data_IF_146595797345
#
_entry.id   IF_146595797345
#
_cell.length_a   1.000
_cell.length_b   1.000
_cell.length_c   1.000
_cell.angle_alpha   90.00
_cell.angle_beta   90.00
_cell.angle_gamma   90.00
#
_symmetry.space_group_name_H-M   'P 1'
#
loop_
_entity.id
_entity.type
_entity.pdbx_description
1 polymer ?
#
# COMPACT_ATOMS: atom_id res chain seq x y z
N UNK A 1 39.30 -48.17 -53.72
CA UNK A 1 39.98 -46.88 -53.21
C UNK A 1 38.91 -46.32 -53.54
N UNK A 2 38.14 -45.90 -52.50
CA UNK A 2 37.10 -44.91 -52.32
C UNK A 2 37.61 -43.85 -51.14
N UNK A 3 37.84 -42.40 -51.48
CA UNK A 3 37.90 -41.44 -50.21
C UNK A 3 36.92 -40.87 -50.99
N UNK A 4 35.90 -40.43 -49.57
CA UNK A 4 34.97 -39.95 -49.31
C UNK A 4 34.98 -38.56 -48.60
N UNK A 5 34.71 -37.80 -50.23
CA UNK A 5 34.19 -36.01 -49.89
C UNK A 5 33.13 -35.69 -48.81
N UNK A 6 33.58 -35.80 -47.25
CA UNK A 6 32.60 -35.61 -46.19
C UNK A 6 32.37 -34.31 -46.57
N UNK A 7 31.00 -33.37 -46.87
CA UNK A 7 30.81 -32.76 -46.91
C UNK A 7 29.86 -32.40 -45.61
N UNK A 8 30.55 -31.29 -44.26
CA UNK A 8 29.89 -31.20 -43.44
C UNK A 8 29.41 -29.99 -43.59
N UNK A 9 27.71 -30.35 -43.60
CA UNK A 9 26.65 -29.17 -43.05
C UNK A 9 26.92 -28.65 -41.74
N UNK A 10 27.39 -27.59 -42.09
CA UNK A 10 26.53 -27.21 -40.33
C UNK A 10 25.55 -26.23 -40.28
N UNK A 11 24.43 -27.34 -40.13
CA UNK A 11 23.09 -26.95 -39.57
C UNK A 11 23.50 -25.57 -38.05
N UNK A 12 23.70 -24.44 -38.56
CA UNK A 12 23.74 -23.37 -37.08
C UNK A 12 21.83 -23.50 -36.96
N UNK A 13 21.66 -24.68 -36.03
CA UNK A 13 20.56 -24.17 -35.59
C UNK A 13 20.62 -22.82 -34.43
N UNK A 14 20.10 -21.66 -35.19
CA UNK A 14 19.48 -20.31 -34.07
C UNK A 14 18.12 -20.99 -33.32
N UNK A 15 18.75 -21.22 -32.38
CA UNK A 15 17.65 -21.73 -31.38
C UNK A 15 17.72 -20.17 -30.94
N UNK A 16 16.60 -18.96 -31.64
CA UNK A 16 16.18 -17.77 -30.51
C UNK A 16 15.99 -18.61 -29.33
N UNK A 17 16.68 -17.86 -28.11
CA UNK A 17 16.54 -18.41 -26.85
C UNK A 17 15.17 -17.19 -26.59
N UNK A 18 13.99 -18.55 -26.58
CA UNK A 18 12.66 -17.74 -26.53
C UNK A 18 12.95 -17.71 -24.69
N UNK A 19 12.60 -16.25 -24.60
CA UNK A 19 12.86 -15.90 -22.47
C UNK A 19 11.84 -16.73 -22.25
N UNK A 20 12.07 -17.01 -20.99
CA UNK A 20 11.29 -17.31 -19.99
C UNK A 20 10.57 -16.64 -20.07
N UNK A 21 8.75 -16.70 -20.46
CA UNK A 21 7.16 -15.83 -20.21
C UNK A 21 7.28 -15.39 -18.23
N UNK A 22 7.13 -13.94 -18.52
CA UNK A 22 6.80 -13.88 -16.91
C UNK A 22 8.57 -13.37 -16.14
N UNK A 23 9.61 -14.22 -16.48
CA UNK A 23 10.67 -13.79 -16.02
C UNK A 23 11.55 -12.77 -16.66
N UNK A 24 11.91 -13.23 -18.14
CA UNK A 24 12.81 -12.00 -18.86
C UNK A 24 12.12 -11.06 -19.41
N UNK A 25 12.70 -9.90 -19.46
CA UNK A 25 12.77 -8.76 -19.48
C UNK A 25 12.78 -8.54 -21.44
N UNK A 26 11.36 -9.02 -21.86
CA UNK A 26 11.41 -9.29 -23.38
C UNK A 26 10.23 -8.10 -23.99
N UNK A 27 9.43 -7.32 -23.50
CA UNK A 27 8.25 -6.65 -24.05
C UNK A 27 8.98 -4.87 -23.43
N UNK A 28 8.50 -4.20 -24.86
CA UNK A 28 8.53 -2.75 -24.51
C UNK A 28 6.85 -2.50 -23.44
N UNK A 29 6.74 -0.59 -23.26
CA UNK A 29 6.22 -0.72 -22.26
C UNK A 29 5.69 0.74 -22.60
N UNK A 30 4.11 0.97 -22.02
CA UNK A 30 3.71 1.93 -21.93
C UNK A 30 3.63 2.36 -20.24
N UNK A 31 3.56 3.53 -19.91
CA UNK A 31 3.21 4.16 -18.56
C UNK A 31 2.49 5.44 -18.61
N UNK A 32 1.28 5.38 -17.63
CA UNK A 32 0.55 6.13 -17.01
C UNK A 32 0.66 6.74 -16.21
N UNK A 33 1.08 8.13 -15.67
CA UNK A 33 1.25 8.59 -14.51
C UNK A 33 0.30 9.41 -14.25
N UNK A 34 0.33 9.29 -12.58
CA UNK A 34 -0.83 10.19 -11.51
C UNK A 34 -2.22 9.72 -11.74
N UNK A 35 -2.96 9.00 -12.13
CA UNK A 35 -3.94 8.49 -12.63
C UNK A 35 -4.52 8.03 -11.03
N UNK A 36 -5.95 9.00 -10.39
CA UNK A 36 -6.26 9.32 -9.00
C UNK A 36 -7.28 7.89 -9.48
N UNK A 37 -6.86 7.15 -8.13
CA UNK A 37 -7.62 5.74 -8.05
C UNK A 37 -8.84 6.08 -6.75
N UNK A 38 -8.68 6.89 -6.22
CA UNK A 38 -9.80 7.62 -4.93
C UNK A 38 -9.16 8.87 -4.17
N UNK A 39 -10.38 8.93 -3.12
CA UNK A 39 -9.59 10.23 -2.32
C UNK A 39 -9.69 9.59 -0.74
N UNK A 40 -9.45 10.00 0.34
CA UNK A 40 -9.48 9.45 1.45
C UNK A 40 -8.96 10.49 2.53
N UNK A 41 -9.92 11.05 3.67
CA UNK A 41 -8.92 11.53 4.80
C UNK A 41 -7.63 11.26 5.18
N UNK A 42 -6.68 11.80 5.19
CA UNK A 42 -5.58 11.37 5.81
C UNK A 42 -5.47 11.90 7.51
N UNK A 43 -4.48 11.32 7.96
CA UNK A 43 -4.46 11.13 9.55
C UNK A 43 -4.75 12.75 10.21
N UNK A 44 -4.58 13.42 9.59
CA UNK A 44 -4.57 15.22 10.04
C UNK A 44 -6.05 15.50 9.67
N UNK A 45 -6.94 15.10 9.12
CA UNK A 45 -8.28 15.08 8.53
C UNK A 45 -8.46 15.94 7.63
N UNK A 46 -7.44 16.13 6.55
CA UNK A 46 -7.15 16.47 5.03
C UNK A 46 -7.49 15.51 4.05
N UNK A 47 -8.47 16.08 3.24
CA UNK A 47 -8.85 15.55 2.35
C UNK A 47 -7.07 14.89 1.08
N UNK A 48 -7.03 13.83 1.14
CA UNK A 48 -5.91 13.65 0.00
C UNK A 48 -6.14 12.88 -1.31
N UNK A 49 -5.85 12.77 -2.11
CA UNK A 49 -6.27 12.66 -3.65
C UNK A 49 -5.17 11.27 -3.53
N UNK A 50 -5.06 9.76 -3.76
CA UNK A 50 -4.71 8.64 -3.83
C UNK A 50 -4.62 8.70 -5.50
N UNK A 51 -3.33 8.47 -5.71
CA UNK A 51 -2.94 8.66 -7.18
C UNK A 51 -2.12 7.01 -7.27
N UNK A 52 -2.22 6.72 -8.48
CA UNK A 52 -1.02 5.42 -9.23
C UNK A 52 -0.59 5.51 -10.41
N UNK A 53 0.50 5.04 -10.36
CA UNK A 53 1.17 4.85 -12.03
C UNK A 53 0.94 3.75 -12.53
N UNK A 54 0.69 3.18 -13.81
CA UNK A 54 0.43 1.86 -14.03
C UNK A 54 1.46 1.64 -15.36
N UNK A 55 1.95 0.72 -15.86
CA UNK A 55 3.30 0.19 -16.36
C UNK A 55 2.18 -0.71 -17.11
N UNK A 56 2.47 -1.10 -18.36
CA UNK A 56 1.83 -2.60 -19.40
C UNK A 56 2.48 -2.61 -20.53
N UNK A 57 2.55 -3.95 -20.88
CA UNK A 57 3.66 -4.26 -21.88
C UNK A 57 2.92 -3.94 -22.83
N UNK A 58 3.56 -3.59 -24.44
CA UNK A 58 3.01 -3.14 -25.85
C UNK A 58 3.69 -4.63 -26.88
N UNK A 59 2.23 -4.68 -27.35
CA UNK A 59 2.37 -6.13 -28.75
C UNK A 59 2.15 -7.40 -27.70
N UNK A 60 1.76 -7.43 -26.14
CA UNK A 60 1.76 -8.76 -25.92
C UNK A 60 0.05 -9.96 -26.65
N UNK A 61 0.44 -10.51 -27.17
CA UNK A 61 -0.44 -11.48 -26.84
C UNK A 61 -1.00 -12.31 -25.40
N UNK A 62 -1.83 -11.56 -24.48
CA UNK A 62 -2.00 -12.36 -23.35
C UNK A 62 -3.22 -13.18 -23.29
N UNK A 63 -3.47 -13.84 -22.52
CA UNK A 63 -4.92 -14.34 -22.13
C UNK A 63 -6.17 -13.61 -22.41
N UNK A 64 -7.26 -14.20 -22.94
CA UNK A 64 -8.66 -13.62 -22.84
C UNK A 64 -8.57 -12.95 -21.87
N UNK A 65 -8.64 -13.72 -19.90
CA UNK A 65 -8.50 -13.33 -18.96
C UNK A 65 -8.19 -12.24 -18.56
N UNK A 66 -6.78 -11.64 -18.97
CA UNK A 66 -5.78 -10.14 -18.81
C UNK A 66 -4.35 -10.77 -18.69
N UNK A 67 -4.04 -9.80 -17.88
CA UNK A 67 -2.34 -9.56 -17.62
C UNK A 67 -2.46 -10.53 -16.02
N UNK A 68 -1.60 -10.74 -15.54
CA UNK A 68 -1.08 -10.58 -14.26
C UNK A 68 -0.62 -9.58 -14.23
N UNK A 69 -1.57 -9.20 -12.45
CA UNK A 69 -1.23 -7.80 -11.94
C UNK A 69 -0.11 -7.99 -10.65
N UNK A 70 0.58 -6.72 -10.85
CA UNK A 70 1.47 -6.55 -9.59
C UNK A 70 1.13 -4.77 -9.08
N UNK A 71 0.51 -5.05 -7.55
CA UNK A 71 0.82 -3.92 -6.92
C UNK A 71 1.76 -3.85 -6.21
N UNK A 72 2.12 -2.39 -6.45
CA UNK A 72 3.81 -1.71 -5.67
C UNK A 72 3.84 -1.17 -4.80
N UNK A 73 4.05 -1.45 -3.45
CA UNK A 73 3.71 -0.55 -2.28
C UNK A 73 4.80 0.43 -1.63
N UNK A 74 5.13 1.40 -1.51
CA UNK A 74 6.17 1.95 -1.63
C UNK A 74 6.33 2.06 0.59
N UNK A 75 7.78 1.75 0.62
CA UNK A 75 8.13 2.27 1.67
C UNK A 75 8.09 3.76 2.78
N UNK A 76 8.75 4.13 3.36
CA UNK A 76 9.10 5.73 4.31
C UNK A 76 8.51 5.40 5.16
N UNK A 77 8.16 4.58 6.42
CA UNK A 77 7.49 4.28 7.69
C UNK A 77 6.14 5.12 8.08
N UNK A 78 5.27 5.76 6.74
CA UNK A 78 4.40 5.84 6.63
C UNK A 78 4.46 7.33 6.94
N UNK A 79 5.77 8.15 6.70
CA UNK A 79 5.83 9.06 7.03
C UNK A 79 5.45 10.02 5.76
N UNK A 80 6.56 9.27 4.59
CA UNK A 80 6.77 9.75 3.14
C UNK A 80 6.66 8.64 2.33
N UNK A 81 7.95 9.13 1.56
CA UNK A 81 7.83 7.78 0.40
C UNK A 81 6.66 8.33 -1.04
N UNK A 82 7.02 7.57 -2.00
CA UNK A 82 6.04 7.50 -3.25
C UNK A 82 5.86 7.06 -4.00
N UNK A 83 5.21 6.81 -5.17
CA UNK A 83 4.97 5.82 -5.82
C UNK A 83 6.33 5.37 -7.28
N UNK A 84 6.92 6.68 -6.81
CA UNK A 84 8.44 6.91 -7.22
C UNK A 84 9.71 7.08 -7.38
N UNK A 85 9.55 5.97 -5.97
CA UNK A 85 10.54 5.80 -5.09
C UNK A 85 11.67 4.63 -6.21
N UNK A 86 13.27 4.69 -5.69
CA UNK A 86 13.87 4.30 -6.65
C UNK A 86 13.39 2.62 -6.92
N UNK A 87 13.49 1.69 -5.48
CA UNK A 87 13.21 0.48 -6.46
C UNK A 87 11.83 0.19 -6.86
N UNK A 88 10.63 1.08 -6.44
CA UNK A 88 9.76 1.06 -6.87
C UNK A 88 8.97 1.32 -8.12
N UNK A 89 10.04 2.54 -8.65
CA UNK A 89 9.82 2.72 -9.89
C UNK A 89 10.61 1.51 -10.56
N UNK A 90 11.51 1.03 -10.48
CA UNK A 90 11.96 -0.18 -11.16
C UNK A 90 11.46 -1.38 -10.88
N UNK A 91 11.00 -1.92 -10.26
CA UNK A 91 10.10 -2.73 -10.19
C UNK A 91 8.72 -2.46 -10.80
N UNK A 92 8.21 -0.98 -11.04
CA UNK A 92 7.00 -1.02 -11.87
C UNK A 92 7.70 -1.19 -13.54
N UNK A 93 8.35 -0.81 -13.67
CA UNK A 93 9.21 -0.37 -14.81
C UNK A 93 9.45 -2.49 -15.38
N UNK A 94 10.37 -3.20 -14.57
CA UNK A 94 10.68 -3.95 -14.87
C UNK A 94 9.60 -5.24 -14.72
N UNK A 95 8.93 -5.35 -14.42
CA UNK A 95 7.26 -6.22 -14.13
C UNK A 95 6.76 -5.90 -15.43
N UNK A 96 6.62 -4.80 -15.75
CA UNK A 96 6.10 -4.28 -17.17
C UNK A 96 6.62 -4.90 -18.24
N UNK A 97 7.92 -5.11 -18.10
CA UNK A 97 8.62 -5.44 -19.44
C UNK A 97 8.82 -6.85 -18.97
N UNK A 98 8.22 -7.60 -18.35
CA UNK A 98 8.01 -9.01 -17.98
C UNK A 98 6.72 -9.74 -18.63
N UNK A 99 6.28 -8.51 -18.96
CA UNK A 99 4.63 -8.91 -19.68
C UNK A 99 3.37 -9.01 -17.99
N UNK A 100 3.72 -8.27 -17.22
CA UNK A 100 2.56 -7.76 -16.17
C UNK A 100 1.63 -6.80 -16.11
N UNK A 101 0.72 -6.38 -16.25
CA UNK A 101 -0.04 -4.92 -15.90
C UNK A 101 0.84 -4.42 -14.41
N UNK A 102 1.64 -3.65 -14.27
CA UNK A 102 2.32 -3.20 -12.74
C UNK A 102 1.67 -1.92 -12.31
N UNK A 103 1.42 -1.42 -11.03
CA UNK A 103 0.83 -0.03 -10.18
C UNK A 103 1.50 -0.17 -9.44
N UNK A 104 2.17 0.98 -9.15
CA UNK A 104 2.93 1.81 -8.17
C UNK A 104 1.65 2.61 -7.34
N UNK A 105 1.76 2.65 -6.03
CA UNK A 105 0.45 3.80 -5.65
C UNK A 105 1.56 4.64 -4.10
N UNK A 106 0.73 6.14 -4.23
CA UNK A 106 0.51 6.65 -2.97
C UNK A 106 -0.74 6.24 -2.11
N UNK A 107 -0.46 6.06 -0.94
CA UNK A 107 -0.95 5.82 0.29
C UNK A 107 -1.12 6.85 1.42
N UNK A 108 -2.51 6.69 1.66
CA UNK A 108 -2.18 7.47 3.08
C UNK A 108 -1.50 7.50 4.12
N UNK A 109 -0.23 8.29 4.34
CA UNK A 109 0.61 8.62 5.29
C UNK A 109 -0.23 8.90 6.91
N UNK A 110 0.37 8.57 7.75
CA UNK A 110 -0.20 8.21 9.24
C UNK A 110 0.54 8.80 10.33
N UNK A 111 0.76 9.87 10.28
CA UNK A 111 1.73 10.36 11.36
C UNK A 111 1.91 11.91 10.83
N UNK A 112 2.41 13.05 11.58
CA UNK A 112 2.56 14.17 11.87
C UNK A 112 3.94 14.47 10.52
N UNK A 113 4.13 15.20 9.89
CA UNK A 113 5.04 16.25 9.01
C UNK A 113 5.36 17.19 9.28
N UNK A 114 6.34 17.59 9.68
CA UNK A 114 7.09 19.18 9.52
C UNK A 114 8.02 19.75 8.63
N UNK A 115 6.92 20.64 7.46
CA UNK A 115 7.98 21.63 6.81
C UNK A 115 8.32 22.78 6.91
N UNK A 116 8.45 23.09 8.38
CA UNK A 116 9.56 23.77 9.04
C UNK A 116 10.91 22.93 9.10
N UNK A 117 11.80 23.03 8.10
CA UNK A 117 12.67 21.84 7.85
C UNK A 117 13.75 22.07 9.44
N UNK A 118 12.93 20.90 10.39
CA UNK A 118 13.65 20.17 11.71
C UNK A 118 14.00 19.60 11.51
N UNK A 119 14.64 19.00 10.24
CA UNK A 119 15.62 17.95 10.51
C UNK A 119 16.09 17.41 12.30
N UNK A 120 15.51 16.25 12.34
CA UNK A 120 16.65 15.60 13.85
C UNK A 120 17.91 15.65 13.61
N UNK A 121 19.06 15.91 14.55
CA UNK A 121 20.42 16.07 14.71
C UNK A 121 20.93 14.79 14.10
N UNK A 122 20.70 14.40 13.66
CA UNK A 122 20.96 12.63 13.27
C UNK A 122 20.84 12.77 11.47
N UNK A 123 19.65 13.38 10.80
CA UNK A 123 19.68 13.90 9.11
C UNK A 123 21.04 13.42 8.75
N UNK A 124 22.31 13.92 9.06
CA UNK A 124 23.72 14.15 8.94
C UNK A 124 24.40 12.86 9.36
N UNK A 125 23.79 11.74 10.17
CA UNK A 125 24.22 10.77 10.37
C UNK A 125 23.63 9.52 9.34
N UNK A 126 22.43 9.97 9.10
CA UNK A 126 21.87 8.72 8.69
C UNK A 126 22.11 8.86 7.06
N UNK A 127 22.01 10.01 6.46
CA UNK A 127 22.00 10.71 5.24
C UNK A 127 20.49 10.67 4.58
N UNK A 128 19.78 10.26 5.19
CA UNK A 128 18.45 10.56 5.26
C UNK A 128 17.79 11.50 5.37
N UNK A 129 16.46 12.29 4.92
CA UNK A 129 15.90 13.29 5.90
C UNK A 129 15.24 12.57 7.01
N UNK A 130 15.49 12.92 8.03
CA UNK A 130 14.87 12.81 9.56
C UNK A 130 13.95 14.03 9.43
N UNK A 131 12.60 13.71 9.53
CA UNK A 131 12.21 14.94 10.02
C UNK A 131 11.59 14.09 11.07
N UNK A 132 11.44 14.66 12.39
CA UNK A 132 11.11 14.03 14.03
C UNK A 132 10.16 13.74 13.33
N UNK A 133 10.11 12.36 13.57
CA UNK A 133 9.04 11.30 13.91
C UNK A 133 8.30 11.86 15.04
N UNK A 134 7.16 12.45 15.23
CA UNK A 134 6.59 12.82 15.98
C UNK A 134 5.44 11.71 16.35
N UNK A 135 6.02 10.60 17.22
CA UNK A 135 4.67 9.58 17.44
C UNK A 135 4.02 9.64 18.90
N UNK A 136 2.81 10.74 18.63
CA UNK A 136 1.81 10.77 19.81
C UNK A 136 1.79 9.48 20.42
N UNK A 137 1.29 8.24 19.93
CA UNK A 137 0.12 7.38 20.39
C UNK A 137 0.87 6.10 19.32
N UNK A 138 1.26 5.00 19.94
CA UNK A 138 1.26 3.64 19.45
C UNK A 138 0.14 3.19 18.85
N UNK A 139 -0.94 3.76 19.01
CA UNK A 139 -2.36 3.08 17.91
C UNK A 139 -2.18 3.98 16.80
N UNK A 140 -1.54 5.19 16.23
CA UNK A 140 -1.49 5.71 15.36
C UNK A 140 -0.28 4.67 13.95
N UNK A 141 0.71 4.34 14.39
CA UNK A 141 1.06 3.08 13.53
C UNK A 141 0.38 2.02 13.20
N UNK A 142 -0.05 1.67 14.28
CA UNK A 142 -1.31 0.37 13.77
C UNK A 142 -2.52 1.12 12.27
N UNK A 143 -3.01 2.20 13.15
CA UNK A 143 -3.84 2.90 11.92
C UNK A 143 -3.25 3.96 11.03
N UNK A 144 -2.23 3.98 10.78
CA UNK A 144 -1.33 4.36 9.56
C UNK A 144 -1.10 3.01 8.30
N UNK A 145 -0.87 2.13 9.01
CA UNK A 145 -0.61 0.53 8.46
C UNK A 145 -2.17 0.20 7.91
N UNK A 146 -2.77 0.41 8.72
CA UNK A 146 -4.29 0.01 8.13
C UNK A 146 -4.74 1.05 7.27
N UNK A 147 -4.63 2.26 7.36
CA UNK A 147 -5.08 3.34 6.34
C UNK A 147 -4.65 2.85 4.58
N UNK A 148 -3.24 2.68 4.97
CA UNK A 148 -2.27 2.34 3.37
C UNK A 148 -2.86 0.46 3.09
N UNK A 149 -3.30 -0.25 4.19
CA UNK A 149 -3.86 -1.90 3.22
C UNK A 149 -5.46 -0.76 2.74
N UNK A 150 -6.47 -0.22 3.35
CA UNK A 150 -7.25 0.04 2.44
C UNK A 150 -7.04 0.93 1.33
N UNK A 151 -6.22 1.51 1.38
CA UNK A 151 -5.45 2.46 0.44
C UNK A 151 -5.21 1.38 -0.99
N UNK A 152 -4.47 0.25 -0.58
CA UNK A 152 -4.12 -0.87 -1.18
C UNK A 152 -5.31 -1.74 -1.92
N UNK A 153 -6.25 -2.12 -1.19
CA UNK A 153 -7.83 -2.51 -2.11
C UNK A 153 -8.29 -1.84 -2.71
N UNK A 154 -8.34 -0.06 -2.64
CA UNK A 154 -8.94 0.54 -3.05
C UNK A 154 -8.33 0.89 -4.59
N UNK A 155 -6.72 0.77 -4.94
CA UNK A 155 -6.06 0.49 -5.90
C UNK A 155 -6.50 -0.82 -6.71
N UNK A 156 -6.30 -2.20 -5.88
CA UNK A 156 -7.05 -3.25 -7.03
C UNK A 156 -8.43 -3.10 -7.36
N UNK A 157 -9.12 -2.73 -6.84
CA UNK A 157 -10.50 -2.53 -7.04
C UNK A 157 -10.45 -1.27 -8.61
N UNK A 158 -9.81 -0.37 -8.04
CA UNK A 158 -9.84 0.34 -8.93
C UNK A 158 -9.40 -0.24 -10.71
N UNK A 159 -7.84 -0.79 -10.42
CA UNK A 159 -7.60 -1.69 -11.59
C UNK A 159 -8.36 -2.76 -12.23
N UNK A 160 -8.75 -3.91 -11.32
CA UNK A 160 -9.90 -4.68 -11.75
C UNK A 160 -10.81 -4.18 -12.52
N UNK A 161 -11.19 -3.11 -12.33
CA UNK A 161 -12.69 -2.53 -12.99
C UNK A 161 -12.63 -1.57 -13.98
N UNK A 162 -11.35 -1.26 -14.21
CA UNK A 162 -11.00 -0.35 -15.21
C UNK A 162 -10.56 -1.40 -16.78
N UNK A 163 -11.56 -1.63 -17.31
CA UNK A 163 -11.11 -2.72 -19.41
C UNK A 163 -10.13 -2.20 -19.84
N UNK A 164 -9.41 -1.08 -19.76
CA UNK A 164 -8.46 -0.29 -20.79
C UNK A 164 -6.79 -1.32 -20.41
N UNK A 165 -6.91 -1.91 -18.47
CA UNK A 165 -5.94 -2.51 -18.23
C UNK A 165 -5.93 -3.92 -18.14
N UNK A 166 -6.97 -4.83 -18.28
CA UNK A 166 -7.31 -6.25 -18.76
C UNK A 166 -6.84 -6.70 -17.65
N UNK A 167 -6.94 -6.90 -16.55
CA UNK A 167 -6.25 -7.65 -15.45
C UNK A 167 -6.97 -8.89 -15.45
N UNK A 168 -6.01 -9.89 -14.85
CA UNK A 168 -6.79 -11.09 -14.97
C UNK A 168 -6.54 -11.41 -13.63
N UNK A 169 -7.70 -11.06 -12.67
CA UNK A 169 -8.18 -11.64 -11.39
C UNK A 169 -7.73 -12.53 -10.66
N UNK A 170 -7.37 -13.70 -11.33
CA UNK A 170 -6.71 -14.79 -10.96
C UNK A 170 -5.20 -15.09 -10.31
N UNK A 171 -4.61 -13.92 -10.82
CA UNK A 171 -3.38 -13.88 -10.80
C UNK A 171 -2.73 -12.24 -10.50
N UNK A 172 -3.12 -12.14 -9.04
CA UNK A 172 -2.59 -10.74 -8.36
C UNK A 172 -1.26 -11.21 -7.75
N UNK A 173 -0.30 -10.29 -7.63
CA UNK A 173 0.52 -10.56 -6.85
C UNK A 173 1.18 -9.08 -6.47
N UNK A 174 1.94 -8.92 -5.34
CA UNK A 174 2.24 -7.59 -4.33
C UNK A 174 3.44 -7.60 -4.10
N UNK A 175 3.98 -6.64 -4.34
CA UNK A 175 5.80 -5.86 -3.68
C UNK A 175 5.71 -4.93 -2.98
N UNK A 176 6.14 -5.31 -1.82
CA UNK A 176 6.33 -3.57 -0.86
C UNK A 176 7.67 -3.81 -0.14
N UNK A 177 8.08 -2.67 0.25
CA UNK A 177 9.53 -2.68 0.85
C UNK A 177 9.24 -1.42 1.87
N UNK A 178 10.13 -2.03 3.01
CA UNK A 178 9.48 -1.23 4.38
C UNK A 178 8.41 -1.25 4.86
N UNK A 179 8.29 0.02 5.06
CA UNK A 179 6.20 0.32 5.37
C UNK A 179 5.87 -0.25 4.44
N UNK A 180 6.32 -0.52 3.11
CA UNK A 180 4.87 -0.86 2.19
C UNK A 180 5.13 -2.46 2.16
N UNK A 181 6.48 -2.77 2.44
CA UNK A 181 6.33 -5.02 2.90
C UNK A 181 5.62 -4.94 4.15
N UNK A 182 5.19 -4.42 5.04
CA UNK A 182 4.19 -4.06 6.17
C UNK A 182 2.76 -4.30 5.84
N UNK A 183 2.55 -2.92 5.20
CA UNK A 183 1.30 -2.75 4.11
C UNK A 183 0.78 -4.38 3.45
N UNK A 184 2.02 -4.80 2.70
CA UNK A 184 1.62 -6.02 1.62
C UNK A 184 1.37 -7.16 2.26
N UNK A 185 2.51 -7.15 3.51
CA UNK A 185 1.94 -8.52 4.37
C UNK A 185 0.38 -8.18 5.13
N UNK A 186 -0.13 -7.20 5.40
CA UNK A 186 -1.30 -7.06 6.20
C UNK A 186 -2.73 -7.16 5.43
N UNK A 187 -2.29 -6.58 4.34
CA UNK A 187 -2.83 -6.52 2.88
C UNK A 187 -3.41 -8.16 2.23
N UNK A 188 -2.27 -8.73 2.26
CA UNK A 188 -2.31 -9.84 1.72
C UNK A 188 -2.26 -11.53 2.98
N UNK A 189 -2.29 -10.63 3.68
CA UNK A 189 -2.27 -12.33 5.22
C UNK A 189 -3.51 -11.57 6.12
N UNK A 190 -4.10 -10.63 6.25
CA UNK A 190 -5.49 -9.83 7.30
C UNK A 190 -6.58 -10.39 6.45
N UNK A 191 -6.74 -11.45 6.25
CA UNK A 191 -8.21 -11.93 5.83
C UNK A 191 -9.32 -12.33 6.56
N UNK A 192 -9.25 -12.36 7.95
CA UNK A 192 -10.11 -12.80 9.11
C UNK A 192 -10.35 -11.78 10.45
N UNK A 193 -11.68 -11.35 9.85
CA UNK A 193 -12.44 -10.46 11.30
C UNK A 193 -11.65 -10.67 12.44
N UNK A 194 -11.65 -11.71 12.56
CA UNK A 194 -10.74 -11.40 14.49
C UNK A 194 -9.31 -11.46 14.56
N UNK A 195 -8.58 -11.04 13.63
CA UNK A 195 -7.81 -10.53 13.40
C UNK A 195 -7.49 -9.02 13.40
N UNK A 196 -8.90 -8.28 13.00
CA UNK A 196 -9.05 -6.80 13.28
C UNK A 196 -7.93 -6.14 14.77
N UNK A 197 -7.07 -5.57 14.94
CA UNK A 197 -7.17 -4.80 16.19
C UNK A 197 -8.37 -4.27 16.48
N UNK A 198 -8.63 -4.15 17.54
CA UNK A 198 -9.59 -2.87 18.52
C UNK A 198 -9.07 -1.48 18.11
N UNK A 199 -7.61 -1.14 17.45
CA UNK A 199 -7.38 -0.29 17.24
C UNK A 199 -7.67 1.01 15.91
N UNK A 200 -8.59 -0.25 15.07
CA UNK A 200 -9.35 0.06 14.15
C UNK A 200 -10.41 0.91 13.92
N UNK A 201 -11.24 0.32 14.90
CA UNK A 201 -12.49 0.84 15.36
C UNK A 201 -12.48 2.19 15.70
N UNK A 202 -13.55 2.91 16.28
CA UNK A 202 -13.56 4.39 16.90
C UNK A 202 -12.53 4.31 17.78
N UNK A 203 -11.87 5.28 18.03
CA UNK A 203 -10.88 5.75 19.19
C UNK A 203 -11.13 6.76 19.61
N UNK A 204 -10.35 7.10 20.92
CA UNK A 204 -10.68 8.36 21.75
C UNK A 204 -9.54 9.67 20.62
N UNK A 205 -9.84 10.77 20.93
CA UNK A 205 -8.87 12.02 20.29
C UNK A 205 -7.04 11.41 20.58
N UNK A 206 -6.84 11.64 19.53
CA UNK A 206 -5.07 11.52 19.60
C UNK A 206 -4.48 12.73 20.18
N UNK A 207 -3.30 11.99 21.33
CA UNK A 207 -3.43 13.16 21.99
C UNK A 207 -1.85 14.32 21.51
N UNK A 208 -1.91 15.25 22.26
CA UNK A 208 -0.72 16.27 21.35
C UNK A 208 0.66 15.58 21.42
N UNK A 209 1.40 15.77 20.62
CA UNK A 209 2.77 15.68 20.59
C UNK A 209 4.07 15.72 22.48
N UNK A 210 4.21 14.77 22.25
CA UNK A 210 5.32 14.18 23.53
C UNK A 210 5.84 15.22 23.59
N UNK A 211 6.15 15.73 24.80
CA UNK A 211 7.20 17.34 24.73
C UNK A 211 8.56 16.79 25.19
N UNK A 212 8.68 15.48 25.55
CA UNK A 212 10.20 15.36 24.94
C UNK A 212 10.83 15.04 23.47
N UNK A 213 10.04 15.57 22.69
CA UNK A 213 10.07 15.63 21.01
C UNK A 213 11.10 17.75 21.14
N UNK A 214 10.52 18.24 22.53
CA UNK A 214 11.37 19.57 22.37
C UNK A 214 12.64 19.77 23.25
N UNK A 215 13.35 18.84 23.25
CA UNK A 215 14.45 18.38 23.82
C UNK A 215 15.39 18.85 22.66
N UNK A 216 16.76 19.96 23.32
CA UNK A 216 17.77 20.30 22.04
C UNK A 216 18.69 18.96 20.97
N UNK A 217 18.25 17.48 21.40
CA UNK A 217 18.73 16.93 20.33
C UNK A 217 17.75 16.74 19.09
N UNK A 218 16.72 17.56 19.28
CA UNK A 218 15.27 17.24 18.20
C UNK A 218 15.45 18.62 18.43
N UNK A 219 15.24 19.63 17.21
CA UNK A 219 15.29 21.07 17.52
C UNK A 219 13.64 21.96 17.48
N UNK A 220 13.65 22.92 18.05
CA UNK A 220 12.50 23.31 18.66
C UNK A 220 11.23 23.59 17.53
N UNK A 221 9.93 22.51 17.54
CA UNK A 221 9.53 22.03 16.91
C UNK A 221 8.84 23.15 16.06
N UNK A 222 8.76 22.74 14.56
CA UNK A 222 8.15 23.78 13.85
C UNK A 222 6.85 22.76 12.73
N UNK A 223 5.97 22.71 13.40
CA UNK A 223 4.93 21.71 12.52
C UNK A 223 4.52 22.04 11.30
N UNK A 224 4.68 21.76 9.88
CA UNK A 224 3.83 22.16 9.01
C UNK A 224 2.27 22.58 9.08
N UNK A 225 1.49 21.54 9.60
CA UNK A 225 0.01 21.91 10.07
C UNK A 225 0.26 21.97 11.59
N UNK A 226 -0.30 23.22 12.10
CA UNK A 226 0.15 23.41 13.41
C UNK A 226 -1.00 22.34 13.88
N UNK A 227 -1.01 21.61 15.46
CA UNK A 227 -1.79 21.04 16.74
C UNK A 227 -3.00 21.66 16.51
N UNK A 228 -2.85 22.74 16.45
CA UNK A 228 -4.24 23.18 16.35
C UNK A 228 -5.09 23.39 15.31
N UNK A 229 -4.77 23.19 14.08
CA UNK A 229 -5.02 23.31 12.99
C UNK A 229 -5.85 21.46 12.92
N UNK A 230 -5.25 20.54 13.28
CA UNK A 230 -5.47 18.82 13.00
C UNK A 230 -6.86 18.76 13.64
N UNK A 231 -7.28 17.79 12.73
CA UNK A 231 -8.08 16.80 13.17
C UNK A 231 -7.61 15.75 14.00
N UNK A 232 -7.70 15.71 15.50
CA UNK A 232 -7.34 15.07 16.18
C UNK A 232 -8.66 13.51 16.53
N UNK A 233 -9.68 13.62 15.77
CA UNK A 233 -10.31 12.98 15.91
C UNK A 233 -10.24 11.55 15.40
N UNK A 234 -10.23 10.14 15.80
CA UNK A 234 -10.20 8.81 15.17
C UNK A 234 -11.26 8.13 15.20
N UNK A 235 -11.84 8.63 14.21
CA UNK A 235 -13.47 7.82 13.56
C UNK A 235 -12.53 6.73 13.26
N UNK A 236 -13.76 5.46 12.95
CA UNK A 236 -13.77 3.98 12.97
C UNK A 236 -13.04 4.29 11.19
N UNK A 237 -12.22 3.19 11.36
CA UNK A 237 -11.46 2.85 9.90
C UNK A 237 -12.47 1.35 9.26
N UNK A 238 -12.48 0.56 10.46
CA UNK A 238 -13.45 -0.79 9.87
C UNK A 238 -14.32 -1.14 8.74
N UNK A 239 -14.74 0.16 8.09
CA UNK A 239 -16.52 0.62 7.74
C UNK A 239 -16.10 -0.16 6.19
N UNK A 240 -16.43 0.81 5.02
CA UNK A 240 -16.87 -0.10 3.58
C UNK A 240 -15.42 -0.25 3.25
N UNK A 241 -14.14 -0.15 3.65
CA UNK A 241 -12.80 -1.30 2.64
C UNK A 241 -12.59 -1.89 4.06
N UNK A 242 -13.41 -2.88 4.55
CA UNK A 242 -12.83 -3.72 5.46
C UNK A 242 -12.23 -4.92 4.57
N UNK A 243 -10.80 -5.08 4.89
CA UNK A 243 -10.08 -5.97 3.75
C UNK A 243 -10.25 -7.37 4.25
N UNK A 244 -11.08 -7.50 5.54
CA UNK A 244 -11.56 -9.13 5.60
C UNK A 244 -12.86 -9.44 4.73
N UNK A 245 -13.41 -8.36 3.88
CA UNK A 245 -14.67 -8.72 2.95
C UNK A 245 -13.71 -9.36 1.77
N UNK A 246 -15.01 -10.25 1.26
CA UNK A 246 -14.74 -11.28 -0.20
C UNK A 246 -14.52 -10.62 -1.24
N UNK A 247 -13.05 -10.54 -1.85
CA UNK A 247 -11.93 -10.03 -2.58
C UNK A 247 -12.85 -10.93 -4.06
N UNK A 248 -12.94 -10.28 -4.83
CA UNK A 248 -13.41 -11.22 -6.72
C UNK A 248 -12.00 -11.16 -6.87
N UNK A 249 -11.14 -11.47 -6.41
CA UNK A 249 -9.30 -11.37 -7.15
C UNK A 249 -8.87 -12.78 -6.05
N UNK A 250 -7.68 -13.26 -6.37
CA UNK A 250 -6.65 -14.02 -5.93
C UNK A 250 -5.24 -13.48 -6.11
N UNK A 251 -5.07 -13.40 -4.68
CA UNK A 251 -3.63 -13.08 -4.76
C UNK A 251 -2.80 -14.25 -4.40
N UNK A 252 -2.03 -14.48 -5.20
CA UNK A 252 -1.03 -15.69 -5.45
C UNK A 252 0.23 -15.77 -5.23
N UNK A 253 0.55 -14.21 -4.69
CA UNK A 253 1.92 -14.06 -3.79
C UNK A 253 2.44 -13.14 -3.73
N UNK A 254 3.32 -12.63 -2.80
CA UNK A 254 3.91 -11.41 -2.26
C UNK A 254 5.71 -11.56 -1.98
N UNK A 255 5.51 -9.96 -2.65
CA UNK A 255 7.62 -10.49 -1.53
C UNK A 255 7.44 -8.89 -0.89
N UNK A 256 8.05 -9.30 0.21
CA UNK A 256 8.13 -8.46 1.32
C UNK A 256 9.75 -8.36 1.59
N UNK A 257 9.93 -6.79 1.22
CA UNK A 257 11.62 -6.51 1.64
C UNK A 257 11.96 -5.66 2.61
N UNK A 258 12.81 -6.06 3.65
CA UNK A 258 12.76 -5.58 5.02
C UNK A 258 11.44 -4.95 5.65
N UNK A 259 10.59 -5.80 5.09
CA UNK A 259 9.53 -5.71 6.28
C UNK A 259 9.03 -6.67 7.45
N UNK A 260 7.55 -6.11 8.05
CA UNK A 260 7.60 -7.04 9.27
C UNK A 260 6.50 -6.78 9.28
N UNK A 261 5.70 -8.29 10.52
CA UNK A 261 3.94 -8.11 10.96
C UNK A 261 4.02 -7.24 11.91
N UNK A 262 2.98 -6.46 12.36
CA UNK A 262 2.82 -5.71 13.24
C UNK A 262 1.60 -6.29 14.43
N UNK A 263 0.94 -7.86 13.95
CA UNK A 263 0.61 -8.49 14.80
C UNK A 263 0.38 -9.92 13.78
N UNK A 264 -0.55 -10.84 14.78
CA UNK A 264 -0.45 -12.37 13.72
C UNK A 264 -1.25 -12.13 12.40
N UNK A 265 -0.81 -12.68 11.79
CA UNK A 265 -1.71 -12.79 10.52
C UNK A 265 -1.84 -13.99 9.65
N UNK A 266 -0.96 -15.21 10.85
CA UNK A 266 -0.91 -16.84 9.94
C UNK A 266 -1.43 -18.02 11.06
N UNK A 267 -2.21 -17.71 12.47
CA UNK A 267 -2.64 -18.51 13.34
C UNK A 267 -4.38 -18.80 12.66
N UNK A 268 -4.67 -17.74 12.35
CA UNK A 268 -6.47 -17.40 12.07
C UNK A 268 -6.67 -17.22 10.85
N UNK A 269 -6.29 -18.07 9.71
CA UNK A 269 -6.35 -17.60 8.04
C UNK A 269 -7.25 -18.23 7.59
N UNK A 270 -8.09 -17.73 6.31
CA UNK A 270 -9.31 -18.74 5.99
C UNK A 270 -9.24 -18.86 4.53
N UNK A 271 -8.01 -18.22 3.40
CA UNK A 271 -7.13 -18.57 2.18
C UNK A 271 -8.04 -19.87 1.91
N UNK A 272 -8.95 -20.00 0.96
CA UNK A 272 -8.73 -21.44 0.47
C UNK A 272 -7.62 -21.93 -0.78
N UNK A 273 -6.48 -20.90 -0.60
CA UNK A 273 -5.22 -20.70 -1.29
C UNK A 273 -4.42 -19.90 -0.83
N UNK A 274 -3.54 -20.23 -0.08
CA UNK A 274 -2.51 -19.48 0.70
C UNK A 274 -1.38 -18.91 -0.04
N UNK A 275 -1.45 -17.81 -0.25
CA UNK A 275 -0.43 -16.52 -0.72
C UNK A 275 1.11 -17.28 -0.80
N UNK A 276 1.94 -17.59 -2.11
CA UNK A 276 3.10 -17.62 -1.29
C UNK A 276 4.01 -16.60 -0.91
N UNK A 277 4.88 -16.64 0.42
CA UNK A 277 6.01 -15.34 0.73
C UNK A 277 7.43 -15.61 0.46
N UNK A 278 7.72 -14.39 -0.35
CA UNK A 278 8.66 -14.15 -0.21
C UNK A 278 9.64 -13.22 0.43
N UNK A 279 10.60 -13.24 1.12
CA UNK A 279 11.15 -12.28 2.09
C UNK A 279 12.59 -11.87 2.04
N UNK A 280 13.06 -10.47 1.77
CA UNK A 280 14.13 -10.57 1.74
C UNK A 280 14.78 -9.38 2.99
N UNK A 281 15.44 -9.65 3.94
CA UNK A 281 15.91 -8.78 4.71
C UNK A 281 17.63 -8.80 5.50
N UNK A 282 17.86 -7.60 5.62
CA UNK A 282 19.69 -7.92 6.55
C UNK A 282 19.79 -8.06 7.69
N UNK A 283 20.29 -8.70 8.37
CA UNK A 283 20.63 -8.29 9.34
C UNK A 283 21.09 -7.37 10.73
N UNK A 284 21.85 -6.57 10.22
CA UNK A 284 22.11 -5.18 10.56
C UNK A 284 21.04 -4.36 9.75
N UNK A 285 19.42 -4.48 9.67
CA UNK A 285 18.66 -3.21 9.33
C UNK A 285 18.11 -2.62 10.79
N UNK A 286 19.15 -1.19 11.04
CA UNK A 286 17.94 -0.49 12.05
C UNK A 286 17.00 -0.03 12.49
N UNK A 287 16.34 0.07 11.09
CA UNK A 287 14.63 0.29 10.79
C UNK A 287 13.94 -0.43 11.51
N UNK A 288 14.08 -1.66 10.24
CA UNK A 288 13.25 -2.94 11.16
C UNK A 288 13.84 -3.96 11.53
N UNK A 289 14.32 -4.24 12.72
CA UNK A 289 14.60 -5.37 13.06
C UNK A 289 13.99 -6.79 12.12
N UNK A 290 15.03 -7.59 11.75
CA UNK A 290 14.94 -8.96 11.50
C UNK A 290 14.03 -9.82 11.97
N UNK A 291 14.32 -9.58 13.31
CA UNK A 291 13.93 -10.36 14.54
C UNK A 291 12.74 -9.67 15.24
N UNK A 292 12.28 -10.00 16.33
CA UNK A 292 11.12 -9.08 17.15
C UNK A 292 11.83 -8.18 17.97
N UNK A 293 11.36 -6.84 17.37
CA UNK A 293 11.53 -5.82 18.18
C UNK A 293 10.55 -4.79 17.46
N UNK A 294 11.08 -3.50 18.72
CA UNK A 294 10.45 -2.21 18.14
C UNK A 294 10.56 -2.17 16.64
N UNK A 295 9.62 -1.70 15.80
CA UNK A 295 10.11 -0.61 14.78
C UNK A 295 11.13 0.56 15.10
N UNK A 296 11.82 0.79 14.58
CA UNK A 296 13.14 1.95 14.92
C UNK A 296 13.92 1.51 15.44
N UNK A 297 14.40 0.32 16.87
CA UNK A 297 15.02 0.04 17.67
C UNK A 297 16.44 0.51 17.52
N UNK A 298 16.91 -0.26 16.08
CA UNK A 298 18.12 -0.12 15.91
C UNK A 298 18.68 1.65 15.87
N UNK A 299 17.76 2.60 15.14
CA UNK A 299 18.16 3.71 15.11
C UNK A 299 17.87 4.55 16.76
N UNK A 300 16.93 4.08 17.58
CA UNK A 300 16.94 4.74 18.89
C UNK A 300 18.11 4.16 19.41
N UNK A 301 18.38 3.14 19.58
CA UNK A 301 20.13 2.53 20.29
C UNK A 301 21.04 3.06 19.75
N UNK A 302 21.32 3.63 18.29
CA UNK A 302 22.26 4.11 17.65
C UNK A 302 22.26 5.60 18.21
N UNK A 303 21.40 6.47 18.36
CA UNK A 303 20.89 7.77 18.40
C UNK A 303 21.01 8.37 19.99
N UNK A 304 20.99 7.11 20.96
CA UNK A 304 21.32 6.83 21.75
C UNK A 304 22.94 7.05 22.41
N UNK A 305 23.57 6.27 21.70
CA UNK A 305 25.24 5.92 21.82
C UNK A 305 25.55 7.07 20.94
N UNK A 306 25.24 7.66 20.54
CA UNK A 306 26.24 8.63 19.83
C UNK A 306 25.66 10.47 20.58
N UNK A 307 25.03 10.17 20.82
CA UNK A 307 24.98 11.75 21.33
C UNK A 307 23.66 12.29 22.66
N UNK A 308 23.44 10.69 23.34
CA UNK A 308 22.22 10.96 24.36
C UNK A 308 20.87 11.40 23.66
N UNK A 309 21.00 11.32 22.46
CA UNK A 309 19.73 11.51 21.63
C UNK A 309 18.31 10.23 21.33
N UNK A 310 18.89 9.41 22.58
CA UNK A 310 17.51 8.69 22.32
C UNK A 310 16.23 8.96 23.14
N UNK A 311 15.06 9.26 22.12
CA UNK A 311 13.80 9.43 22.65
C UNK A 311 12.63 8.82 21.77
N UNK A 312 12.66 7.87 20.90
CA UNK A 312 11.46 7.34 20.08
C UNK A 312 10.95 6.69 21.22
N UNK A 313 9.46 6.94 21.49
CA UNK A 313 8.48 6.49 22.60
C UNK A 313 7.37 6.15 21.22
N UNK A 314 6.83 5.12 21.66
CA UNK A 314 5.87 4.87 21.80
C UNK A 314 5.80 4.66 20.14
N UNK A 315 6.45 3.45 20.04
CA UNK A 315 6.67 2.14 19.10
C UNK A 315 6.07 1.07 19.28
N UNK A 316 5.07 0.01 18.45
CA UNK A 316 4.68 -0.83 18.46
C UNK A 316 5.91 -2.22 18.32
N UNK A 317 5.66 -3.35 19.29
CA UNK A 317 6.68 -4.05 18.22
C UNK A 317 5.98 -4.79 16.76
N UNK A 318 7.35 -5.88 16.52
CA UNK A 318 6.51 -5.82 15.20
C UNK A 318 7.50 -7.12 14.77
N UNK A 319 7.17 -8.31 14.27
CA UNK A 319 7.96 -9.35 13.79
C UNK A 319 8.50 -9.20 12.46
N UNK A 320 9.95 -8.84 12.26
CA UNK A 320 11.08 -8.88 11.37
C UNK A 320 10.88 -10.45 10.45
N UNK A 321 11.29 -10.50 9.28
CA UNK A 321 11.37 -11.34 8.40
C UNK A 321 11.76 -12.92 8.83
N UNK A 322 13.25 -12.34 9.58
CA UNK A 322 13.50 -13.48 10.78
C UNK A 322 12.34 -14.17 11.25
N UNK A 323 11.80 -13.12 12.50
CA UNK A 323 10.73 -13.98 13.01
C UNK A 323 9.75 -14.39 12.50
N UNK A 324 9.14 -13.96 11.65
CA UNK A 324 8.34 -14.43 10.85
C UNK A 324 8.45 -15.50 9.95
N UNK A 325 9.73 -15.80 9.09
CA UNK A 325 10.38 -17.08 8.76
C UNK A 325 9.89 -18.15 10.31
N UNK A 326 10.61 -17.72 11.00
CA UNK A 326 10.71 -18.96 12.45
C UNK A 326 8.94 -19.19 12.99
N UNK A 327 8.17 -18.16 13.28
CA UNK A 327 7.00 -18.22 13.26
C UNK A 327 5.91 -19.33 12.28
N UNK A 328 5.83 -18.87 10.97
CA UNK A 328 5.59 -20.16 10.27
C UNK A 328 6.48 -21.60 9.72
N UNK A 329 7.50 -21.84 10.56
CA UNK A 329 8.47 -22.99 10.27
C UNK A 329 7.57 -23.59 11.79
N UNK A 330 7.88 -22.79 12.86
CA UNK A 330 6.80 -23.57 14.08
C UNK A 330 5.12 -23.77 13.68
N UNK A 331 4.73 -23.25 13.08
CA UNK A 331 3.23 -23.49 12.55
C UNK A 331 3.01 -24.59 11.81
N UNK A 332 3.99 -25.03 10.93
CA UNK A 332 4.10 -26.26 10.21
C UNK A 332 3.94 -26.98 10.90
N UNK A 333 4.42 -27.65 12.36
CA UNK A 333 4.42 -28.42 13.21
C UNK A 333 3.30 -28.89 13.66
N UNK A 334 2.07 -28.13 13.47
CA UNK A 334 0.15 -28.14 13.84
C UNK A 334 -0.05 -28.15 12.89
N UNK A 335 -1.76 -28.58 13.06
CA UNK A 335 -2.46 -28.52 12.01
C UNK A 335 -2.67 -27.28 10.93
N UNK A 336 -2.14 -26.65 10.42
CA UNK A 336 -2.29 -25.14 10.32
C UNK A 336 -1.68 -25.43 9.05
N UNK A 337 -2.49 -24.54 8.01
CA UNK A 337 -1.52 -24.25 6.45
C UNK A 337 -1.50 -23.29 6.82
N UNK A 338 0.22 -23.23 6.38
CA UNK A 338 0.93 -22.19 6.37
C UNK A 338 1.67 -21.78 4.95
N UNK A 339 2.06 -20.44 4.45
CA UNK A 339 2.18 -20.29 3.06
C UNK A 339 3.99 -20.79 2.94
N UNK A 340 3.55 -21.45 1.73
CA UNK A 340 5.12 -21.69 1.09
C UNK A 340 6.09 -20.51 1.31
N UNK A 341 7.01 -20.41 1.83
CA UNK A 341 8.02 -19.10 2.24
C UNK A 341 9.66 -19.70 1.82
N UNK A 342 9.86 -18.73 1.42
CA UNK A 342 11.63 -18.59 0.96
C UNK A 342 12.16 -16.70 1.35
N UNK A 343 12.72 -17.48 2.38
CA UNK A 343 13.71 -16.01 3.12
C UNK A 343 15.25 -16.27 2.82
N UNK A 344 15.54 -14.69 2.31
CA UNK A 344 17.25 -14.53 1.86
C UNK A 344 17.99 -13.45 2.53
N UNK A 345 18.49 -13.62 3.31
CA UNK A 345 19.59 -12.53 4.03
C UNK A 345 21.10 -12.59 3.84
N UNK A 346 21.61 -11.62 4.18
CA UNK A 346 23.18 -11.23 3.97
C UNK A 346 23.83 -12.25 5.02
N UNK A 347 25.15 -12.11 5.32
CA UNK A 347 25.93 -11.75 6.21
C UNK A 347 26.27 -10.28 6.78
N UNK A 348 25.51 -9.20 5.97
CA UNK A 348 26.17 -8.09 6.75
C UNK A 348 25.68 -7.61 7.94
N UNK A 349 26.52 -8.04 9.17
CA UNK A 349 26.43 -7.23 10.20
C UNK A 349 27.15 -5.95 10.62
N UNK A 350 27.39 -4.81 9.61
CA UNK A 350 27.87 -3.71 10.03
C UNK A 350 26.85 -2.77 11.12
N UNK A 351 27.54 -2.31 12.21
CA UNK A 351 27.07 -1.79 13.52
C UNK A 351 26.63 -0.54 12.89
N UNK A 352 25.91 -0.18 13.74
CA UNK A 352 25.17 1.84 13.37
C UNK A 352 26.57 2.26 12.55
N UNK A 353 27.43 2.49 13.56
CA UNK A 353 28.70 3.54 13.38
C UNK A 353 29.30 3.32 11.81
N UNK A 354 29.65 2.25 11.80
CA UNK A 354 29.82 1.58 10.44
C UNK A 354 28.84 1.62 9.24
N UNK A 355 27.64 1.89 9.42
CA UNK A 355 26.65 2.13 8.33
C UNK A 355 26.70 3.57 8.77
N UNK A 356 26.82 4.49 9.55
CA UNK A 356 26.97 6.09 9.17
C UNK A 356 28.27 6.15 8.31
N UNK A 357 29.16 5.84 8.57
CA UNK A 357 30.36 5.72 7.64
C UNK A 357 30.45 5.43 6.74
N UNK A 358 29.74 3.75 5.90
CA UNK A 358 29.43 3.65 4.81
C UNK A 358 28.07 3.51 4.76
N UNK A 359 27.01 4.48 3.96
CA UNK A 359 26.14 3.73 3.20
C UNK A 359 25.90 2.94 2.56
N UNK A 360 26.58 2.39 1.79
CA UNK A 360 26.47 1.45 0.78
C UNK A 360 26.45 -0.24 1.99
N UNK A 361 26.83 -0.34 3.24
CA UNK A 361 26.35 -1.15 3.90
C UNK A 361 25.56 -1.42 4.80
N UNK A 362 24.40 -0.05 4.69
CA UNK A 362 23.05 0.12 4.85
C UNK A 362 21.89 -1.20 5.06
N UNK A 363 21.68 -1.73 6.45
CA UNK A 363 21.22 -3.09 6.11
C UNK A 363 19.39 -2.27 5.82
N UNK A 364 19.23 -1.39 6.17
CA UNK A 364 17.48 -1.12 5.17
C UNK A 364 17.18 -1.29 4.06
N UNK A 365 17.97 -1.73 3.17
CA UNK A 365 18.25 -1.84 2.05
C UNK A 365 18.52 -3.00 0.74
N UNK A 366 18.76 -3.42 0.18
CA UNK A 366 18.48 -4.36 -1.34
C UNK A 366 19.75 -4.32 -1.29
N UNK A 367 21.12 -5.60 -0.93
CA UNK A 367 22.38 -5.71 -1.47
C UNK A 367 22.17 -6.11 -3.06
N UNK A 368 21.27 -6.57 -3.91
CA UNK A 368 21.65 -6.57 -5.07
C UNK A 368 20.28 -6.46 -5.74
N UNK A 369 19.66 -5.35 -6.73
CA UNK A 369 18.14 -5.24 -6.87
C UNK A 369 18.49 -6.40 -8.20
N UNK A 370 19.16 -6.96 -8.85
CA UNK A 370 18.68 -8.16 -9.70
C UNK A 370 18.76 -9.18 -9.01
N UNK A 371 19.56 -9.83 -8.59
CA UNK A 371 19.41 -10.90 -7.98
C UNK A 371 18.47 -11.37 -6.85
N UNK A 372 17.88 -10.39 -6.26
CA UNK A 372 16.48 -10.82 -5.48
C UNK A 372 15.63 -10.21 -6.23
N UNK A 373 15.07 -9.53 -7.34
CA UNK A 373 14.50 -9.35 -7.88
C UNK A 373 14.07 -10.75 -9.01
N UNK A 374 15.29 -10.85 -9.71
CA UNK A 374 14.60 -12.47 -10.18
C UNK A 374 14.12 -13.45 -9.18
N UNK A 375 15.02 -13.68 -8.06
CA UNK A 375 13.98 -14.79 -7.46
C UNK A 375 12.62 -14.45 -7.31
N UNK A 376 12.42 -13.60 -6.70
CA UNK A 376 10.79 -13.51 -6.50
C UNK A 376 10.00 -13.62 -7.95
N UNK A 377 10.69 -12.92 -8.66
CA UNK A 377 10.28 -12.89 -10.32
C UNK A 377 10.10 -14.44 -10.96
N UNK A 378 10.99 -15.17 -10.60
CA UNK A 378 10.74 -16.86 -10.86
C UNK A 378 9.33 -17.50 -9.69
N UNK A 379 9.16 -16.85 -8.52
CA UNK A 379 8.51 -17.53 -7.42
C UNK A 379 7.01 -17.36 -7.87
N UNK A 380 6.90 -16.14 -8.15
CA UNK A 380 5.33 -15.47 -9.26
C UNK A 380 5.28 -16.13 -10.45
N UNK A 381 5.93 -16.50 -11.33
CA UNK A 381 5.36 -16.94 -12.37
C UNK A 381 5.29 -18.60 -12.44
N UNK A 382 5.90 -19.18 -11.50
CA UNK A 382 5.43 -20.63 -11.22
C UNK A 382 3.70 -20.35 -10.44
N UNK A 383 3.56 -19.70 -9.99
CA UNK A 383 1.66 -19.57 -9.74
C UNK A 383 0.97 -19.01 -10.57
N UNK A 384 1.41 -18.25 -11.86
CA UNK A 384 0.72 -17.77 -12.34
C UNK A 384 -0.26 -18.89 -13.27
N UNK A 385 -1.59 -18.55 -13.43
CA UNK A 385 -2.53 -19.57 -13.91
C UNK A 385 -2.82 -19.26 -15.13
N UNK A 386 -2.44 -20.07 -16.25
CA UNK A 386 -2.48 -19.82 -17.75
C UNK A 386 -3.59 -20.40 -18.18
N UNK A 387 -4.82 -20.71 -17.43
CA UNK A 387 -6.23 -21.83 -17.86
C UNK A 387 -6.77 -20.55 -18.69
N UNK A 388 -7.98 -21.01 -19.67
CA UNK A 388 -8.11 -20.00 -21.01
C UNK A 388 -9.76 -19.98 -20.53
N UNK A 389 -9.80 -21.03 -19.55
CA UNK A 389 -11.72 -20.70 -18.72
C UNK A 389 -11.24 -19.47 -17.53
N UNK A 390 -11.63 -18.12 -18.34
CA UNK A 390 -12.03 -17.22 -18.03
C UNK A 390 -13.50 -17.20 -17.01
N UNK A 391 -13.40 -17.43 -16.16
CA UNK A 391 -14.99 -16.92 -15.48
C UNK A 391 -15.55 -15.76 -15.38
N UNK A 392 -15.69 -15.52 -16.47
CA UNK A 392 -16.56 -14.14 -16.57
C UNK A 392 -17.23 -14.35 -15.42
N UNK A 393 -17.15 -14.15 -13.99
CA UNK A 393 -17.87 -13.00 -13.07
C UNK A 393 -18.05 -11.73 -14.12
N UNK A 394 -19.29 -11.95 -15.11
CA UNK A 394 -20.21 -10.89 -14.77
C UNK A 394 -20.34 -10.24 -13.79
N UNK A 395 -19.64 -9.42 -13.04
CA UNK A 395 -20.50 -7.98 -12.42
C UNK A 395 -21.23 -7.62 -12.97
N UNK A 396 -22.68 -8.28 -12.59
CA UNK A 396 -23.62 -7.49 -12.08
C UNK A 396 -23.01 -5.90 -11.49
N UNK A 397 -22.98 -5.15 -12.75
CA UNK A 397 -22.83 -3.73 -12.13
C UNK A 397 -22.84 -3.37 -10.66
N UNK A 398 -22.21 -3.80 -9.88
CA UNK A 398 -22.35 -3.06 -8.43
C UNK A 398 -22.26 -1.66 -8.26
N UNK A 399 -23.69 -1.26 -7.94
CA UNK A 399 -23.87 0.31 -8.21
C UNK A 399 -22.94 1.02 -7.23
N UNK A 400 -22.23 2.15 -8.31
CA UNK A 400 -21.39 2.99 -7.58
C UNK A 400 -21.96 3.44 -5.84
N UNK A 401 -20.92 2.43 -5.07
CA UNK A 401 -20.90 2.87 -3.78
C UNK A 401 -20.41 4.58 -3.65
N UNK A 402 -21.90 5.31 -3.35
CA UNK A 402 -21.84 6.89 -3.38
C UNK A 402 -21.72 6.95 -1.57
N UNK A 403 -20.60 7.59 -1.39
CA UNK A 403 -19.83 7.96 0.07
C UNK A 403 -20.67 9.47 0.42
N UNK A 404 -21.59 9.59 1.41
CA UNK A 404 -21.48 10.85 1.90
C UNK A 404 -21.67 11.38 3.29
N UNK A 405 -19.92 12.51 3.64
CA UNK A 405 -19.24 12.60 4.93
C UNK A 405 -19.03 14.39 4.89
N UNK A 406 -18.60 14.94 6.08
CA UNK A 406 -18.80 14.15 7.24
C UNK A 406 -20.75 14.10 7.29
N UNK A 407 -21.02 13.35 7.90
CA UNK A 407 -22.15 13.31 8.52
C UNK A 407 -22.83 12.77 10.20
N UNK A 408 -22.93 13.88 10.77
CA UNK A 408 -23.05 15.12 10.61
C UNK A 408 -21.94 16.18 9.93
N UNK A 409 -22.71 16.77 8.75
CA UNK A 409 -22.06 18.19 8.48
C UNK A 409 -22.24 19.46 9.22
N UNK A 410 -21.29 20.38 9.34
CA UNK A 410 -21.67 21.88 10.26
C UNK A 410 -21.68 22.52 9.33
N UNK A 411 -20.67 22.87 7.75
CA UNK A 411 -20.43 23.32 6.96
C UNK A 411 -19.89 22.92 5.18
N UNK A 412 -19.97 21.91 5.76
CA UNK A 412 -19.81 21.32 4.09
C UNK A 412 -20.14 19.61 4.26
N UNK A 413 -20.64 19.51 3.20
CA UNK A 413 -20.59 17.89 3.40
C UNK A 413 -19.69 17.35 1.58
N UNK A 414 -19.53 16.43 1.36
CA UNK A 414 -18.77 15.76 0.16
C UNK A 414 -19.41 14.84 -0.30
N UNK A 415 -19.43 14.12 -1.67
CA UNK A 415 -19.71 12.97 -2.24
C UNK A 415 -18.54 12.85 -3.19
N UNK A 416 -18.44 11.50 -2.40
CA UNK A 416 -16.95 10.52 -3.41
C UNK A 416 -18.24 9.62 -3.92
N UNK A 417 -17.73 9.19 -4.98
CA UNK A 417 -18.30 7.59 -5.88
C UNK A 417 -16.80 7.53 -5.56
N UNK A 418 -17.22 5.94 -5.36
CA UNK A 418 -15.81 5.09 -5.18
C UNK A 418 -15.78 4.53 -6.58
N UNK A 419 -16.49 4.82 -7.75
CA UNK A 419 -15.81 4.39 -9.32
C UNK A 419 -16.77 5.84 -9.77
N UNK A 420 -15.44 6.37 -10.80
CA UNK A 420 -15.62 7.17 -11.58
C UNK A 420 -16.98 7.02 -12.82
N UNK A 421 -17.95 7.85 -12.79
CA UNK A 421 -19.03 7.93 -13.66
C UNK A 421 -18.74 9.05 -14.51
N UNK A 422 -18.42 8.51 -16.00
CA UNK A 422 -17.74 9.67 -16.78
C UNK A 422 -18.93 10.70 -17.37
N UNK A 423 -20.26 10.13 -17.35
CA UNK A 423 -21.12 10.80 -17.94
C UNK A 423 -21.47 12.06 -17.09
N UNK A 424 -21.60 12.64 -15.87
CA UNK A 424 -21.72 13.41 -14.51
C UNK A 424 -22.90 12.88 -13.71
N UNK A 425 -23.16 14.06 -12.81
CA UNK A 425 -24.10 13.81 -11.93
C UNK A 425 -24.67 15.05 -11.19
N UNK A 426 -26.11 14.88 -11.16
CA UNK A 426 -26.88 16.11 -10.63
C UNK A 426 -27.02 15.45 -9.22
N UNK A 427 -27.05 16.44 -8.05
CA UNK A 427 -27.54 16.43 -6.61
C UNK A 427 -28.55 17.33 -6.25
N UNK A 428 -29.35 17.41 -5.28
CA UNK A 428 -30.23 18.02 -4.43
C UNK A 428 -30.73 17.71 -2.65
N UNK A 429 -30.26 18.85 -1.98
CA UNK A 429 -30.50 18.30 -0.88
C UNK A 429 -32.09 19.25 -0.10
N UNK A 430 -32.75 18.32 0.05
CA UNK A 430 -34.32 18.58 0.46
C UNK A 430 -35.01 18.29 1.92
N UNK A 431 -35.69 19.27 2.26
CA UNK A 431 -35.96 18.87 3.86
C UNK A 431 -36.91 17.97 3.77
N UNK A 432 -37.51 17.41 5.11
CA UNK A 432 -38.36 16.31 5.08
C UNK A 432 -39.32 16.39 4.29
N UNK A 433 -40.08 17.76 3.87
CA UNK A 433 -41.03 17.86 3.42
C UNK A 433 -41.21 18.11 2.03
N UNK A 434 -39.97 17.65 1.03
CA UNK A 434 -39.61 17.31 -0.38
C UNK A 434 -39.16 18.97 -1.14
N UNK A 435 -38.92 19.98 -0.29
CA UNK A 435 -38.68 21.34 -0.38
C UNK A 435 -36.85 20.87 -0.62
N UNK A 436 -36.27 21.39 -1.99
CA UNK A 436 -34.89 21.36 -2.41
C UNK A 436 -34.85 22.54 -1.78
N UNK A 437 -33.68 22.68 -1.18
CA UNK A 437 -32.96 24.02 -0.29
C UNK A 437 -31.28 24.15 -1.11
N UNK A 438 -30.52 23.02 -2.16
CA UNK A 438 -29.62 23.34 -2.43
C UNK A 438 -29.92 22.24 -3.95
N UNK A 439 -29.08 22.41 -4.92
CA UNK A 439 -29.07 21.81 -5.94
C UNK A 439 -27.72 22.25 -6.73
N UNK A 440 -27.74 21.61 -8.27
CA UNK A 440 -27.03 21.36 -8.87
C UNK A 440 -27.46 20.65 -10.07
N UNK A 441 -26.47 21.51 -11.37
CA UNK A 441 -27.12 21.19 -12.98
C UNK A 441 -26.58 19.85 -13.47
N UNK A 442 -25.37 19.80 -13.47
CA UNK A 442 -24.29 18.76 -13.57
C UNK A 442 -22.61 19.01 -13.37
N UNK A 443 -22.68 17.97 -12.41
CA UNK A 443 -21.46 17.68 -11.71
C UNK A 443 -20.32 16.85 -12.05
N UNK A 444 -19.39 17.35 -12.86
CA UNK A 444 -18.14 15.55 -13.08
C UNK A 444 -17.19 15.82 -11.87
N UNK A 445 -16.79 16.77 -11.21
CA UNK A 445 -15.55 16.52 -10.07
C UNK A 445 -15.89 16.28 -8.87
N UNK A 446 -14.89 15.02 -8.71
CA UNK A 446 -15.31 14.28 -7.54
C UNK A 446 -13.62 14.36 -6.41
N UNK A 447 -13.96 14.43 -4.88
CA UNK A 447 -15.15 14.11 -4.61
C UNK A 447 -15.75 15.55 -4.69
N UNK A 448 -17.42 15.49 -4.96
CA UNK A 448 -17.69 17.26 -4.94
C UNK A 448 -18.00 17.87 -3.25
N UNK A 449 -17.78 18.59 -3.41
CA UNK A 449 -17.87 19.63 -1.93
C UNK A 449 -18.94 20.48 -2.28
N UNK A 450 -19.71 20.27 -1.45
CA UNK A 450 -21.01 21.06 -0.96
C UNK A 450 -21.23 21.77 0.20
N UNK A 451 -21.05 22.84 0.13
CA UNK A 451 -21.50 23.90 1.39
C UNK A 451 -23.27 23.90 1.68
N UNK A 452 -22.81 23.46 2.74
CA UNK A 452 -24.37 23.38 3.51
C UNK A 452 -24.17 24.28 4.59
N UNK A 453 -23.55 25.37 5.26
CA UNK A 453 -23.33 26.16 6.07
C UNK A 453 -24.50 27.04 6.39
N UNK A 454 -25.71 27.22 4.89
CA UNK A 454 -27.02 28.02 4.84
C UNK A 454 -27.97 27.29 5.34
N UNK A 455 -27.50 25.53 5.95
CA UNK A 455 -28.77 24.90 6.20
C UNK A 455 -28.91 25.28 7.91
N UNK A 456 -30.18 25.14 8.22
CA UNK A 456 -30.14 24.78 10.02
C UNK A 456 -29.60 23.60 10.53
N UNK A 457 -29.17 23.32 11.93
CA UNK A 457 -29.20 22.21 12.11
C UNK A 457 -30.52 20.94 11.99
N UNK A 458 -30.16 20.15 11.77
CA UNK A 458 -31.63 18.94 11.51
C UNK A 458 -31.01 17.99 10.58
N UNK A 459 -32.40 17.63 10.05
CA UNK A 459 -32.25 16.34 8.98
C UNK A 459 -32.64 17.00 7.70
N UNK A 460 -31.45 16.05 6.79
CA UNK A 460 -32.17 16.72 5.19
C UNK A 460 -32.14 15.29 4.41
N UNK A 461 -32.49 15.10 2.99
CA UNK A 461 -32.70 14.26 2.03
C UNK A 461 -31.64 15.05 0.93
N UNK A 462 -30.10 13.83 1.23
CA UNK A 462 -29.44 14.29 -0.51
C UNK A 462 -30.22 13.41 -1.28
N UNK A 463 -30.65 13.81 -2.31
CA UNK A 463 -30.47 13.06 -3.71
C UNK A 463 -29.73 13.10 -4.44
N UNK A 464 -29.25 12.10 -5.39
CA UNK A 464 -27.98 11.99 -6.30
C UNK A 464 -28.19 11.80 -7.74
N UNK A 465 -28.39 12.14 -8.50
CA UNK A 465 -28.95 11.23 -10.29
C UNK A 465 -28.11 11.31 -11.21
N UNK A 466 -27.77 10.21 -11.36
CA UNK A 466 -27.15 10.25 -13.02
C UNK A 466 -27.97 9.41 -13.61
N UNK A 467 -27.46 9.15 -14.79
CA UNK A 467 -28.20 8.93 -16.30
C UNK A 467 -28.92 7.44 -16.42
N UNK A 468 -27.96 6.74 -14.99
CA UNK A 468 -28.47 5.44 -14.99
C UNK A 468 -29.45 4.85 -13.65
N UNK A 469 -29.31 6.05 -12.91
CA UNK A 469 -29.44 5.23 -11.21
C UNK A 469 -29.69 6.90 -10.38
N UNK A 470 -30.32 6.66 -9.57
CA UNK A 470 -30.81 7.94 -8.21
C UNK A 470 -30.54 7.29 -7.20
N UNK A 471 -30.33 7.83 -6.10
CA UNK A 471 -30.08 7.66 -4.86
C UNK A 471 -30.43 8.69 -3.59
N UNK A 472 -30.92 7.88 -2.78
CA UNK A 472 -31.29 8.91 -1.52
C UNK A 472 -29.91 8.84 -0.29
N UNK A 473 -29.81 9.46 0.50
CA UNK A 473 -28.82 9.74 1.61
C UNK A 473 -29.43 10.59 2.46
N UNK A 474 -29.92 9.85 3.75
CA UNK A 474 -30.08 10.90 5.28
C UNK A 474 -28.69 11.19 5.25
N UNK A 475 -29.12 12.55 5.49
CA UNK A 475 -27.97 13.92 6.16
C UNK A 475 -27.92 14.61 7.17
N UNK A 476 -27.28 14.84 8.61
CA UNK A 476 -27.67 15.58 9.38
C UNK A 476 -26.44 17.14 9.39
N UNK A 477 -27.34 17.80 9.41
CA UNK A 477 -26.73 19.12 9.75
C UNK A 477 -26.17 19.49 11.23
N UNK A 478 -25.04 19.61 12.04
CA UNK A 478 -24.97 20.31 13.03
C UNK A 478 -24.97 21.58 13.14
#
# INVERSE_FOLDING_TARGET
>A
MFKNVILILFLFFVRESIGQKWVDTVYNITIQNNITYGSAFDFGGNLKSLKLDVATPIGDNHSPCGRPLILIIHGGGFLGGSKQDGYVRNWLIDFAKRGYTTASIDYRLGMFTTEKEIHCNITNLFNFPWDCMNETDSIEWYRAYFRAIQDAHRAIHFLINEPAYQIDQRNVFVIGESAGAITSLGFVYLDHKNELLSYFGSQNTVKSPNKIYDFPCIQTLGFDTSIASLTLARPDLIGDLDPTQNRNFTIKGIASIYGATLQDLFTSNTYSKIPILYMYHQPNDIVVDINRNKLLQGIESCAASLGSCGTLINRPMANGSQAIFQEIQQLKNIPIEVPEVTFEKTNNQVDCLGQLLNPSAAGHSIDNYWTRTLVFAKLFAQKIEESAACYTTTSTATLPSIKIFPNPAKTKLYIDFQKYDEEGFQFSINNLSGVTLISSENSRHLPKEINVSSLTSGVYILTIVTLKNRWNFKIIID
#
